data_IF_651190651220
#
_entry.id   IF_651190651220
#
_cell.length_a   1.000
_cell.length_b   1.000
_cell.length_c   1.000
_cell.angle_alpha   90.00
_cell.angle_beta   90.00
_cell.angle_gamma   90.00
#
_symmetry.space_group_name_H-M   'P 1'
#
loop_
_entity.id
_entity.type
_entity.pdbx_description
1 polymer ?
#
# COMPACT_ATOMS: atom_id res chain seq x y z
N UNK A 1 -16.82 7.59 -26.16
CA UNK A 1 -16.18 6.73 -24.84
C UNK A 1 -16.39 7.94 -23.72
N UNK A 2 -17.08 7.40 -23.22
CA UNK A 2 -17.89 8.98 -21.92
C UNK A 2 -17.92 7.75 -20.58
N UNK A 3 -17.26 6.50 -20.65
CA UNK A 3 -17.05 5.48 -19.32
C UNK A 3 -15.87 5.59 -18.67
N UNK A 4 -14.75 5.75 -19.25
CA UNK A 4 -13.92 6.43 -18.69
C UNK A 4 -13.69 7.25 -17.03
N UNK A 5 -14.64 8.59 -18.18
CA UNK A 5 -14.76 9.58 -17.76
C UNK A 5 -15.63 9.33 -16.04
N UNK A 6 -16.79 8.70 -16.49
CA UNK A 6 -17.89 8.34 -15.64
C UNK A 6 -16.79 7.74 -14.47
N UNK A 7 -16.38 6.62 -14.37
CA UNK A 7 -15.40 5.94 -13.44
C UNK A 7 -14.17 6.49 -12.74
N UNK A 8 -14.02 7.50 -13.73
CA UNK A 8 -12.59 8.61 -12.93
C UNK A 8 -13.47 9.47 -11.71
N UNK A 9 -14.17 9.73 -12.12
CA UNK A 9 -15.06 11.18 -11.53
C UNK A 9 -15.74 10.13 -10.34
N UNK A 10 -15.91 9.16 -10.54
CA UNK A 10 -17.32 8.70 -9.27
C UNK A 10 -16.21 8.13 -8.60
N UNK A 11 -15.05 7.41 -8.97
CA UNK A 11 -13.75 7.05 -7.92
C UNK A 11 -13.95 8.37 -7.56
N UNK A 12 -13.33 9.24 -7.62
CA UNK A 12 -12.59 10.71 -7.08
C UNK A 12 -13.79 11.53 -6.34
N UNK A 13 -14.77 11.21 -6.42
CA UNK A 13 -16.06 12.24 -5.31
C UNK A 13 -16.16 11.08 -4.75
N UNK A 14 -16.19 9.78 -4.56
CA UNK A 14 -16.36 8.76 -3.59
C UNK A 14 -15.05 9.06 -2.66
N UNK A 15 -14.18 9.16 -3.20
CA UNK A 15 -13.06 9.53 -2.25
C UNK A 15 -12.77 10.67 -1.49
N UNK A 16 -12.84 11.80 -2.20
CA UNK A 16 -13.36 13.24 -1.54
C UNK A 16 -14.16 13.00 -0.51
N UNK A 17 -15.63 12.50 -1.06
CA UNK A 17 -16.82 12.21 0.21
C UNK A 17 -16.24 11.82 1.41
N UNK A 18 -15.36 10.74 0.95
CA UNK A 18 -14.69 9.41 2.10
C UNK A 18 -14.13 10.40 2.97
N UNK A 19 -12.91 11.28 2.46
CA UNK A 19 -12.39 12.37 3.16
C UNK A 19 -12.41 13.29 3.92
N UNK A 20 -13.68 13.87 3.07
CA UNK A 20 -14.08 15.31 4.02
C UNK A 20 -15.19 14.96 5.52
N UNK A 21 -15.63 13.21 5.25
CA UNK A 21 -16.67 12.20 6.23
C UNK A 21 -15.59 12.05 7.50
N UNK A 22 -14.72 11.24 6.86
CA UNK A 22 -13.64 10.74 8.16
C UNK A 22 -12.25 11.63 8.45
N UNK A 23 -12.06 12.66 8.23
CA UNK A 23 -11.24 13.22 8.09
C UNK A 23 -9.90 12.78 8.17
N UNK A 24 -9.83 11.84 7.35
CA UNK A 24 -8.58 11.32 7.00
C UNK A 24 -7.03 12.02 6.45
N UNK A 25 -6.16 11.25 7.17
CA UNK A 25 -5.10 12.20 6.09
C UNK A 25 -4.18 11.27 5.12
N UNK A 26 -3.88 11.68 4.26
CA UNK A 26 -3.51 11.42 2.66
C UNK A 26 -4.45 11.69 1.74
N UNK A 27 -4.09 12.04 0.62
CA UNK A 27 -4.40 12.28 -1.09
C UNK A 27 -4.51 10.79 -1.75
N UNK A 28 -5.56 10.99 -2.56
CA UNK A 28 -5.70 9.94 -3.77
C UNK A 28 -5.30 10.81 -4.55
N UNK A 29 -4.57 10.41 -5.48
CA UNK A 29 -4.44 10.69 -7.33
C UNK A 29 -4.58 9.83 -7.86
N UNK A 30 -5.26 10.38 -8.90
CA UNK A 30 -5.85 9.60 -10.06
C UNK A 30 -4.82 10.23 -11.14
N UNK A 31 -4.43 9.12 -12.37
CA UNK A 31 -3.51 9.46 -13.45
C UNK A 31 -4.32 8.75 -14.43
N UNK A 32 -4.06 8.96 -15.75
CA UNK A 32 -4.68 8.48 -17.07
C UNK A 32 -3.44 8.21 -17.83
N UNK A 33 -3.14 6.79 -18.21
CA UNK A 33 -2.44 6.91 -19.79
C UNK A 33 -2.73 6.16 -21.17
N UNK A 34 -2.67 6.28 -22.40
CA UNK A 34 -3.17 5.26 -23.51
C UNK A 34 -1.91 4.78 -24.16
N UNK A 35 -1.92 3.41 -23.86
CA UNK A 35 -1.34 2.99 -25.38
C UNK A 35 -1.67 2.51 -26.29
N UNK A 36 -1.08 1.96 -27.65
CA UNK A 36 -1.66 1.90 -28.80
C UNK A 36 -0.69 1.21 -29.26
N UNK A 37 -1.13 1.05 -30.84
CA UNK A 37 0.30 0.03 -31.47
C UNK A 37 1.29 0.47 -31.69
N UNK A 38 2.11 -0.47 -31.76
CA UNK A 38 3.50 -0.46 -32.45
C UNK A 38 3.81 0.21 -33.71
N UNK A 39 2.75 0.21 -34.47
CA UNK A 39 2.95 0.74 -35.88
C UNK A 39 2.50 2.37 -35.57
N UNK A 40 2.20 2.79 -34.66
CA UNK A 40 2.50 4.57 -34.43
C UNK A 40 3.68 4.66 -34.00
N UNK A 41 4.24 5.75 -34.20
CA UNK A 41 5.61 6.11 -34.34
C UNK A 41 5.73 6.87 -33.08
N UNK A 42 6.99 6.52 -31.88
CA UNK A 42 6.89 7.52 -30.94
C UNK A 42 6.86 9.00 -30.99
N UNK A 43 6.44 9.59 -30.28
CA UNK A 43 5.63 9.25 -28.84
C UNK A 43 3.99 9.17 -28.84
N UNK A 44 3.67 8.57 -30.12
CA UNK A 44 2.20 8.18 -30.10
C UNK A 44 1.54 6.56 -29.74
N UNK A 45 2.88 5.70 -29.42
CA UNK A 45 2.50 4.39 -29.07
C UNK A 45 2.39 4.44 -27.47
N UNK A 46 2.06 5.68 -26.30
CA UNK A 46 2.71 6.06 -25.38
C UNK A 46 2.05 7.09 -24.99
N UNK A 47 0.75 7.22 -24.53
CA UNK A 47 0.75 9.31 -24.30
C UNK A 47 -0.04 9.02 -22.46
N UNK A 48 1.19 9.92 -21.65
CA UNK A 48 0.31 10.36 -20.93
C UNK A 48 -1.10 11.38 -20.68
N UNK A 49 -2.09 11.31 -21.04
CA UNK A 49 -3.56 11.88 -20.77
C UNK A 49 -3.13 12.94 -20.01
N UNK A 50 -3.14 12.76 -18.22
CA UNK A 50 -3.07 13.73 -17.27
C UNK A 50 -1.85 12.70 -16.72
N UNK A 51 -1.28 13.43 -15.48
CA UNK A 51 -0.46 12.89 -15.04
C UNK A 51 -1.09 12.79 -13.34
N UNK A 52 -0.62 11.75 -12.16
CA UNK A 52 -1.05 11.51 -11.14
C UNK A 52 -1.40 12.93 -10.32
N UNK A 53 -3.28 13.31 -10.49
CA UNK A 53 -3.45 14.62 -9.75
C UNK A 53 -4.50 13.98 -8.82
N UNK A 54 -4.46 15.34 -7.89
CA UNK A 54 -5.87 15.76 -7.29
C UNK A 54 -6.98 16.25 -7.70
N UNK A 55 -7.13 16.83 -8.99
CA UNK A 55 -7.58 17.80 -9.47
C UNK A 55 -8.48 17.00 -10.43
N UNK A 56 -9.79 16.65 -9.44
CA UNK A 56 -10.88 15.97 -10.64
C UNK A 56 -11.19 16.67 -12.19
N UNK A 57 -11.52 17.48 -11.76
CA UNK A 57 -12.08 18.65 -12.77
C UNK A 57 -11.11 18.51 -14.06
N UNK A 58 -9.99 18.66 -13.65
CA UNK A 58 -8.68 18.70 -14.71
C UNK A 58 -8.60 17.56 -15.55
N UNK A 59 -8.45 16.56 -14.46
CA UNK A 59 -8.93 15.14 -15.16
C UNK A 59 -10.40 14.38 -16.09
N UNK A 60 -10.96 15.23 -15.67
CA UNK A 60 -12.45 15.05 -16.36
C UNK A 60 -12.29 15.80 -17.85
N UNK A 61 -11.56 17.01 -17.84
CA UNK A 61 -11.56 17.49 -19.07
C UNK A 61 -10.61 16.96 -20.13
N UNK A 62 -9.42 15.97 -19.54
CA UNK A 62 -8.59 15.61 -19.85
C UNK A 62 -9.13 14.20 -20.98
N UNK A 63 -9.87 13.08 -19.93
CA UNK A 63 -10.50 11.83 -20.59
C UNK A 63 -11.20 12.40 -21.24
N UNK A 64 -12.03 13.36 -21.33
CA UNK A 64 -13.25 14.07 -22.40
C UNK A 64 -12.52 13.81 -23.84
N UNK A 65 -11.54 14.46 -23.65
CA UNK A 65 -10.59 14.97 -25.01
C UNK A 65 -10.12 13.62 -25.99
N UNK A 66 -9.69 12.76 -25.39
CA UNK A 66 -9.11 11.44 -25.72
C UNK A 66 -9.82 11.03 -27.04
N UNK A 67 -9.23 11.32 -28.42
CA UNK A 67 -9.31 10.20 -29.34
C UNK A 67 -9.12 9.02 -29.57
N UNK A 68 -9.89 8.27 -30.23
CA UNK A 68 -9.49 7.16 -30.82
C UNK A 68 -8.71 7.04 -31.71
N UNK A 69 -8.03 6.67 -32.25
CA UNK A 69 -7.16 6.15 -33.06
C UNK A 69 -7.07 4.94 -33.73
N UNK A 70 -7.74 4.91 -34.97
CA UNK A 70 -7.91 3.19 -35.69
C UNK A 70 -6.44 3.58 -36.90
N UNK A 71 -5.54 2.66 -36.82
CA UNK A 71 -4.55 2.27 -37.67
C UNK A 71 -4.92 1.24 -37.96
N UNK A 72 -5.46 1.20 -39.13
CA UNK A 72 -5.95 -0.29 -39.36
C UNK A 72 -5.00 -1.36 -40.73
N UNK A 73 -4.95 -2.67 -39.84
CA UNK A 73 -4.02 -3.20 -40.39
C UNK A 73 -4.18 -3.94 -41.45
N UNK A 74 -3.55 -4.13 -42.45
CA UNK A 74 -3.63 -5.19 -43.53
C UNK A 74 -4.53 -6.49 -43.01
N UNK A 75 -5.46 -6.91 -43.88
CA UNK A 75 -6.06 -8.13 -43.33
C UNK A 75 -5.48 -9.34 -42.89
N UNK A 76 -4.33 -9.61 -43.84
CA UNK A 76 -3.17 -10.86 -43.25
C UNK A 76 -2.14 -10.53 -42.67
N UNK A 77 -2.39 -9.16 -41.69
CA UNK A 77 -0.70 -9.29 -40.52
C UNK A 77 -1.02 -10.35 -39.62
N UNK A 78 0.24 -11.33 -39.24
CA UNK A 78 0.21 -12.03 -38.21
C UNK A 78 -0.50 -11.46 -36.98
N UNK A 79 -0.05 -9.82 -36.85
CA UNK A 79 -0.33 -8.79 -35.50
C UNK A 79 -1.14 -8.31 -35.86
N UNK A 80 -2.84 -8.72 -36.72
CA UNK A 80 -4.07 -7.56 -36.64
C UNK A 80 -4.86 -7.33 -36.10
N UNK A 81 -4.34 -7.30 -34.73
CA UNK A 81 -4.71 -7.34 -33.31
C UNK A 81 -3.87 -6.86 -32.55
N UNK A 82 -2.79 -5.72 -32.79
CA UNK A 82 -1.21 -6.03 -32.40
C UNK A 82 -1.96 -4.36 -31.44
N UNK A 83 -1.07 -4.67 -29.86
CA UNK A 83 -1.47 -3.57 -28.69
C UNK A 83 0.54 -3.60 -28.49
N UNK A 84 0.59 -2.45 -27.72
CA UNK A 84 1.67 -1.52 -27.09
C UNK A 84 1.43 -1.54 -25.47
N UNK A 85 0.89 -2.90 -25.02
CA UNK A 85 0.74 -3.56 -23.60
C UNK A 85 1.93 -3.47 -22.87
N UNK A 86 2.82 -4.28 -22.98
CA UNK A 86 4.37 -4.09 -22.35
C UNK A 86 4.49 -2.25 -22.38
N UNK A 87 5.18 -1.87 -23.63
CA UNK A 87 5.39 -0.50 -23.50
C UNK A 87 4.78 0.56 -22.65
N UNK A 88 3.10 0.38 -22.58
CA UNK A 88 2.25 1.05 -21.75
C UNK A 88 2.71 0.79 -20.50
N UNK A 89 2.48 -0.27 -19.98
CA UNK A 89 2.96 -0.72 -18.67
C UNK A 89 4.30 0.02 -18.20
N UNK A 90 5.29 -0.53 -18.89
CA UNK A 90 6.65 -0.09 -18.35
C UNK A 90 6.38 1.26 -18.29
N UNK A 91 6.15 2.46 -19.68
CA UNK A 91 6.09 3.70 -19.61
C UNK A 91 5.04 4.29 -18.35
N UNK A 92 4.17 3.82 -17.64
CA UNK A 92 3.24 4.33 -16.70
C UNK A 92 3.49 3.71 -15.09
N UNK A 93 4.98 2.66 -15.78
CA UNK A 93 5.83 2.57 -14.61
C UNK A 93 6.81 3.69 -14.00
N UNK A 94 7.64 4.28 -15.25
CA UNK A 94 8.51 5.10 -14.93
C UNK A 94 8.09 6.54 -15.39
N UNK A 95 7.15 6.39 -16.20
CA UNK A 95 6.80 7.89 -16.30
C UNK A 95 5.53 8.88 -15.87
N UNK A 96 4.50 8.01 -14.53
CA UNK A 96 4.24 9.02 -14.10
C UNK A 96 5.02 9.55 -13.08
N UNK A 97 4.28 10.28 -12.23
CA UNK A 97 4.79 10.80 -11.41
C UNK A 97 4.26 10.24 -9.73
N UNK A 98 4.96 9.04 -9.59
CA UNK A 98 4.51 8.19 -8.40
C UNK A 98 5.41 9.04 -7.09
N UNK A 99 4.37 8.81 -6.09
CA UNK A 99 4.91 9.31 -4.57
C UNK A 99 5.72 8.26 -3.75
N UNK A 100 6.86 8.84 -3.82
CA UNK A 100 7.15 7.71 -3.00
C UNK A 100 6.84 7.38 -1.46
N UNK A 101 6.73 6.16 -0.55
CA UNK A 101 5.97 5.95 0.13
C UNK A 101 4.87 5.98 0.19
N UNK A 102 4.06 5.86 -0.90
CA UNK A 102 2.52 5.68 -1.34
C UNK A 102 2.26 4.59 -1.71
N UNK A 103 1.10 3.75 -1.49
CA UNK A 103 0.54 2.62 -2.37
C UNK A 103 0.05 3.12 -3.46
N UNK A 104 0.53 2.42 -4.44
CA UNK A 104 0.75 2.45 -6.21
C UNK A 104 0.18 1.35 -6.76
N UNK A 105 -1.26 1.67 -7.39
CA UNK A 105 -1.94 0.90 -8.14
C UNK A 105 -1.76 0.93 -9.84
N UNK A 106 -1.69 0.29 -10.92
CA UNK A 106 -1.74 0.49 -12.10
C UNK A 106 -2.68 -0.71 -12.25
N UNK A 107 -4.40 0.37 -12.70
CA UNK A 107 -5.38 -0.73 -13.56
C UNK A 107 -5.35 -0.41 -14.75
N UNK A 108 -5.19 -1.80 -15.73
CA UNK A 108 -5.02 -1.86 -16.81
C UNK A 108 -6.18 -2.33 -17.87
N UNK A 109 -6.54 -1.76 -19.00
CA UNK A 109 -7.66 -1.67 -19.19
C UNK A 109 -7.72 -2.22 -20.40
N UNK A 110 -8.00 -3.06 -21.39
CA UNK A 110 -7.82 -3.30 -22.62
C UNK A 110 -8.68 -4.79 -23.01
N UNK A 111 -8.54 -4.66 -24.85
CA UNK A 111 -8.80 -5.89 -25.08
C UNK A 111 -8.33 -6.90 -26.06
N UNK A 112 -7.13 -6.33 -26.42
CA UNK A 112 -6.12 -7.39 -27.14
C UNK A 112 -4.62 -7.55 -26.47
N UNK A 113 -4.20 -8.75 -26.02
CA UNK A 113 -2.24 -8.71 -25.84
C UNK A 113 -1.71 -8.06 -26.47
N UNK A 114 -0.41 -7.75 -25.57
CA UNK A 114 1.06 -7.71 -26.08
C UNK A 114 1.34 -8.53 -27.84
N UNK A 115 1.62 -7.95 -28.34
CA UNK A 115 1.98 -8.14 -30.04
C UNK A 115 3.27 -7.13 -30.62
N UNK A 116 4.13 -7.35 -30.44
CA UNK A 116 5.37 -6.83 -30.90
C UNK A 116 5.86 -6.66 -32.27
N UNK A 117 5.32 -8.16 -32.67
CA UNK A 117 6.76 -8.38 -34.11
C UNK A 117 7.61 -8.11 -34.00
N UNK A 118 7.96 -8.34 -32.90
CA UNK A 118 9.42 -8.55 -32.50
C UNK A 118 10.25 -7.08 -32.16
N UNK A 119 9.29 -6.03 -32.33
CA UNK A 119 9.94 -4.72 -32.20
C UNK A 119 9.84 -4.41 -30.93
N UNK A 120 9.12 -5.31 -29.71
CA UNK A 120 9.55 -5.14 -28.40
C UNK A 120 10.61 -5.98 -27.88
N UNK A 121 11.22 -4.92 -27.08
CA UNK A 121 12.50 -5.67 -26.25
C UNK A 121 11.84 -6.20 -24.65
N UNK A 122 10.71 -6.18 -24.42
CA UNK A 122 9.95 -6.23 -22.63
C UNK A 122 9.41 -7.32 -23.22
N UNK A 123 9.84 -8.21 -21.67
CA UNK A 123 9.07 -9.63 -21.78
C UNK A 123 8.13 -9.43 -20.26
N UNK A 124 7.80 -10.31 -19.89
CA UNK A 124 6.37 -10.46 -18.83
C UNK A 124 7.76 -10.82 -17.68
N UNK A 125 8.38 -11.60 -17.44
CA UNK A 125 9.60 -11.41 -16.35
C UNK A 125 9.79 -10.22 -16.49
N UNK A 126 10.28 -9.14 -17.08
CA UNK A 126 11.10 -7.53 -16.87
C UNK A 126 9.92 -6.77 -16.59
N UNK A 127 8.59 -6.74 -17.05
CA UNK A 127 7.30 -6.08 -16.55
C UNK A 127 7.35 -6.81 -14.80
N UNK A 128 7.77 -7.74 -14.67
CA UNK A 128 7.09 -8.53 -13.13
C UNK A 128 7.99 -8.27 -12.44
N UNK A 129 9.26 -7.79 -12.28
CA UNK A 129 10.47 -7.14 -11.77
C UNK A 129 10.32 -5.82 -11.55
N UNK A 130 10.14 -5.19 -12.39
CA UNK A 130 9.57 -3.07 -12.74
C UNK A 130 8.84 -3.11 -11.58
N UNK A 131 7.15 -3.94 -11.69
CA UNK A 131 6.46 -3.82 -10.46
C UNK A 131 6.92 -3.60 -9.13
N UNK A 132 7.46 -5.13 -8.95
CA UNK A 132 8.15 -5.43 -7.43
C UNK A 132 9.04 -4.24 -7.01
N UNK A 133 10.16 -3.70 -8.04
CA UNK A 133 10.89 -2.56 -7.69
C UNK A 133 10.52 -1.38 -7.17
N UNK A 134 9.34 -1.44 -7.86
CA UNK A 134 8.90 0.23 -7.73
C UNK A 134 7.59 -0.13 -6.69
N UNK A 135 7.49 -1.03 -6.06
CA UNK A 135 6.48 -1.43 -5.18
C UNK A 135 4.63 -0.82 -5.91
N UNK A 136 4.53 -1.51 -6.97
CA UNK A 136 3.41 -1.36 -7.92
C UNK A 136 2.44 -2.48 -8.07
N UNK A 137 1.16 -2.19 -7.39
CA UNK A 137 0.47 -3.39 -7.35
C UNK A 137 -0.42 -3.34 -9.21
N UNK A 138 -0.47 -4.35 -9.68
CA UNK A 138 -1.36 -4.45 -10.73
C UNK A 138 -2.70 -5.08 -10.86
N UNK A 139 -3.47 -4.57 -11.61
CA UNK A 139 -5.19 -5.24 -11.46
C UNK A 139 -4.92 -4.97 -13.20
N UNK A 140 -5.57 -5.90 -13.98
CA UNK A 140 -5.77 -5.80 -15.30
C UNK A 140 -7.70 -6.14 -15.31
N UNK A 141 -7.96 -5.89 -16.29
CA UNK A 141 -9.30 -5.96 -17.08
C UNK A 141 -9.68 -6.15 -18.61
N UNK A 142 -9.78 -7.37 -18.60
CA UNK A 142 -9.47 -7.59 -20.11
C UNK A 142 -11.23 -7.77 -20.30
N UNK A 143 -11.30 -6.94 -21.11
CA UNK A 143 -12.84 -6.59 -22.30
C UNK A 143 -13.04 -7.40 -23.30
N UNK A 144 -14.53 -8.19 -22.58
CA UNK A 144 -14.66 -9.48 -23.91
C UNK A 144 -15.71 -9.25 -24.52
N UNK A 145 -15.85 -9.95 -25.54
CA UNK A 145 -17.56 -9.56 -26.67
C UNK A 145 -17.22 -10.85 -27.31
N UNK A 146 -18.93 -11.13 -27.79
CA UNK A 146 -19.08 -12.07 -28.15
C UNK A 146 -18.86 -12.00 -30.00
N UNK A 147 -17.77 -12.87 -29.97
CA UNK A 147 -17.47 -12.39 -31.60
C UNK A 147 -17.11 -14.12 -32.39
N UNK A 148 -17.32 -14.14 -33.49
CA UNK A 148 -16.04 -15.39 -34.41
C UNK A 148 -15.31 -15.18 -35.29
N UNK A 149 -14.66 -14.38 -34.39
CA UNK A 149 -13.10 -13.42 -35.16
C UNK A 149 -12.15 -14.42 -34.69
N UNK A 150 -11.57 -15.32 -35.01
CA UNK A 150 -10.53 -16.02 -34.90
C UNK A 150 -9.70 -15.27 -33.78
N UNK A 151 -8.55 -14.46 -34.93
CA UNK A 151 -7.97 -12.99 -34.83
C UNK A 151 -7.88 -12.28 -33.35
N UNK A 152 -9.39 -12.20 -33.13
CA UNK A 152 -9.88 -11.50 -31.98
C UNK A 152 -9.57 -12.24 -30.87
N UNK A 153 -10.04 -13.74 -30.65
CA UNK A 153 -10.18 -15.05 -29.76
C UNK A 153 -8.51 -14.88 -29.86
N UNK A 154 -7.60 -15.04 -30.67
CA UNK A 154 -6.26 -15.22 -30.29
C UNK A 154 -5.39 -13.97 -29.53
N UNK A 155 -5.60 -13.10 -29.89
CA UNK A 155 -5.45 -11.18 -28.95
C UNK A 155 -6.08 -11.44 -27.70
N UNK A 156 -7.09 -11.92 -27.68
CA UNK A 156 -7.75 -11.80 -26.29
C UNK A 156 -7.11 -13.09 -25.57
N UNK A 157 -7.04 -14.35 -26.19
CA UNK A 157 -6.41 -15.52 -25.38
C UNK A 157 -4.65 -14.92 -25.12
N UNK A 158 -3.53 -14.53 -25.81
CA UNK A 158 -2.74 -13.42 -25.64
C UNK A 158 -2.74 -12.51 -24.50
N UNK A 159 -3.64 -11.60 -24.15
CA UNK A 159 -3.95 -10.82 -23.21
C UNK A 159 -4.16 -11.66 -22.21
N UNK A 160 -4.87 -12.44 -21.88
CA UNK A 160 -5.12 -13.49 -20.71
C UNK A 160 -4.08 -13.87 -20.36
N UNK A 161 -2.98 -14.74 -21.09
CA UNK A 161 -1.63 -15.24 -21.14
C UNK A 161 -0.65 -14.69 -20.31
N UNK A 162 -0.16 -13.14 -21.11
CA UNK A 162 0.48 -12.93 -20.68
C UNK A 162 0.12 -11.82 -19.29
N UNK A 163 -1.20 -11.28 -19.21
CA UNK A 163 -1.12 -10.96 -17.65
C UNK A 163 -1.11 -11.85 -16.86
N UNK A 164 -1.74 -13.12 -16.85
CA UNK A 164 -0.72 -14.72 -15.89
C UNK A 164 0.23 -14.66 -15.71
N UNK A 165 0.66 -15.01 -16.96
CA UNK A 165 2.20 -14.94 -16.40
C UNK A 165 3.10 -13.50 -15.62
N UNK A 166 2.35 -12.33 -15.79
CA UNK A 166 3.06 -11.10 -15.28
C UNK A 166 2.89 -11.62 -13.42
N UNK A 167 1.47 -11.83 -13.24
CA UNK A 167 0.59 -11.91 -12.00
C UNK A 167 1.97 -12.82 -11.58
N UNK A 168 1.84 -13.82 -12.13
CA UNK A 168 2.53 -14.87 -11.28
C UNK A 168 4.20 -14.87 -11.37
N UNK A 169 4.82 -14.64 -12.43
CA UNK A 169 6.50 -13.48 -11.85
C UNK A 169 5.92 -12.78 -11.14
N UNK A 170 5.13 -11.94 -10.90
CA UNK A 170 5.39 -11.17 -9.79
C UNK A 170 5.31 -11.51 -8.08
N UNK A 171 4.14 -12.71 -8.43
CA UNK A 171 4.20 -13.61 -6.96
C UNK A 171 5.28 -14.09 -6.46
N UNK A 172 5.74 -14.51 -7.64
CA UNK A 172 7.49 -15.61 -7.40
C UNK A 172 8.75 -14.56 -7.08
N UNK A 173 8.71 -13.51 -7.27
CA UNK A 173 9.75 -12.67 -7.36
C UNK A 173 9.17 -12.24 -5.90
N UNK A 174 8.28 -11.86 -5.44
CA UNK A 174 7.43 -11.45 -4.01
C UNK A 174 7.63 -12.71 -2.90
N UNK A 175 7.70 -13.48 -3.43
CA UNK A 175 7.98 -14.60 -2.75
C UNK A 175 9.05 -14.78 -1.91
N UNK A 176 9.92 -14.98 -2.95
CA UNK A 176 11.77 -14.91 -2.73
C UNK A 176 11.87 -13.39 -1.59
N UNK A 177 11.19 -12.25 -2.09
CA UNK A 177 11.95 -11.27 -1.44
C UNK A 177 11.33 -11.30 0.30
N UNK A 178 9.87 -12.04 0.18
CA UNK A 178 9.06 -12.20 2.17
C UNK A 178 10.42 -13.32 2.68
N UNK A 179 10.78 -14.56 1.65
CA UNK A 179 11.69 -15.31 2.51
C UNK A 179 12.87 -14.87 2.47
N UNK A 180 13.60 -13.77 2.20
CA UNK A 180 14.61 -12.89 2.37
C UNK A 180 14.43 -12.04 3.44
N UNK A 181 13.05 -11.27 3.97
CA UNK A 181 12.63 -10.45 5.05
C UNK A 181 12.72 -11.46 6.00
N UNK A 182 12.16 -12.35 6.24
CA UNK A 182 12.26 -13.41 7.05
C UNK A 182 13.68 -13.81 7.78
N UNK A 183 14.10 -14.19 6.67
CA UNK A 183 15.74 -14.98 6.75
C UNK A 183 16.54 -13.37 7.40
N UNK A 184 16.27 -12.20 7.07
CA UNK A 184 17.04 -10.88 7.86
C UNK A 184 16.65 -10.35 8.97
N UNK A 185 15.46 -11.47 9.34
CA UNK A 185 14.25 -11.10 10.66
C UNK A 185 13.68 -9.68 10.86
N UNK A 186 13.30 -9.10 9.30
CA UNK A 186 12.63 -7.88 8.88
C UNK A 186 11.61 -8.38 9.18
N UNK A 187 10.85 -9.14 8.80
CA UNK A 187 9.22 -9.81 8.97
C UNK A 187 9.38 -10.86 10.00
N UNK A 188 8.13 -10.67 10.94
CA UNK A 188 8.08 -11.92 11.83
C UNK A 188 7.73 -13.68 11.34
N UNK A 189 7.90 -14.36 11.52
CA UNK A 189 8.07 -15.41 10.82
C UNK A 189 6.85 -15.88 10.63
N UNK A 190 5.50 -15.55 11.47
CA UNK A 190 4.12 -16.01 11.36
C UNK A 190 3.45 -15.27 10.16
N UNK A 191 3.72 -13.92 10.12
CA UNK A 191 3.58 -13.01 9.12
C UNK A 191 4.10 -13.22 7.45
N UNK A 192 5.30 -13.87 7.72
CA UNK A 192 6.30 -14.58 6.84
C UNK A 192 5.18 -15.30 5.96
N UNK A 193 5.11 -16.60 6.73
CA UNK A 193 4.37 -17.75 6.64
C UNK A 193 3.01 -16.73 5.95
N UNK A 194 2.21 -16.32 6.35
CA UNK A 194 0.69 -16.12 6.24
C UNK A 194 0.83 -15.19 4.20
N UNK A 195 2.03 -14.35 4.39
CA UNK A 195 2.02 -13.51 2.96
C UNK A 195 2.53 -15.30 2.20
N UNK A 196 3.56 -15.82 2.30
CA UNK A 196 4.03 -16.54 1.72
C UNK A 196 2.84 -17.64 0.53
N UNK A 197 1.91 -18.47 1.94
CA UNK A 197 0.61 -19.02 1.49
C UNK A 197 -0.43 -18.26 0.94
N UNK A 198 -0.46 -16.96 0.95
CA UNK A 198 -1.24 -16.12 -0.14
C UNK A 198 -0.49 -16.41 -1.41
N UNK A 199 0.89 -15.62 -1.64
CA UNK A 199 1.23 -16.00 -2.87
C UNK A 199 1.63 -17.07 -3.55
N UNK A 200 1.81 -18.56 -2.82
CA UNK A 200 1.44 -19.57 -3.50
C UNK A 200 0.15 -19.98 -4.26
N UNK A 201 -1.10 -19.37 -3.20
CA UNK A 201 -2.52 -19.61 -4.11
C UNK A 201 -2.87 -18.96 -5.32
N UNK A 202 -1.73 -17.83 -5.36
CA UNK A 202 -1.90 -16.93 -6.51
C UNK A 202 -1.09 -17.38 -7.26
N UNK A 203 0.10 -17.63 -6.71
CA UNK A 203 1.24 -18.29 -8.21
C UNK A 203 0.49 -19.49 -8.94
N UNK A 204 0.27 -20.83 -8.12
CA UNK A 204 -1.16 -21.73 -8.47
C UNK A 204 -2.19 -21.20 -9.73
N UNK A 205 -2.99 -20.56 -8.82
CA UNK A 205 -3.77 -19.94 -9.84
C UNK A 205 -3.64 -19.01 -10.94
N UNK A 206 -2.10 -18.51 -11.28
CA UNK A 206 -2.20 -17.67 -12.28
C UNK A 206 -1.18 -18.86 -13.19
N UNK A 207 -0.46 -19.68 -12.56
CA UNK A 207 0.32 -20.68 -13.41
C UNK A 207 -0.61 -21.38 -14.33
N UNK A 208 -1.89 -21.54 -13.81
CA UNK A 208 -2.27 -22.71 -14.72
C UNK A 208 -2.95 -22.06 -15.92
N UNK A 209 -2.14 -22.21 -17.35
CA UNK A 209 -2.76 -22.30 -18.50
C UNK A 209 -3.43 -22.34 -19.31
N UNK A 210 -3.94 -23.53 -18.75
CA UNK A 210 -5.05 -24.59 -19.40
C UNK A 210 -6.60 -24.12 -19.50
N UNK A 211 -6.94 -23.41 -18.60
CA UNK A 211 -8.44 -22.39 -19.02
C UNK A 211 -8.52 -21.60 -20.21
N UNK A 212 -7.05 -21.08 -20.67
CA UNK A 212 -6.60 -20.17 -21.31
C UNK A 212 -6.90 -20.53 -23.06
N UNK A 213 -7.02 -22.07 -23.10
CA UNK A 213 -6.63 -22.87 -23.99
C UNK A 213 -7.82 -23.40 -24.74
N UNK A 214 -9.10 -23.41 -23.89
CA UNK A 214 -10.47 -23.71 -23.80
C UNK A 214 -11.51 -22.57 -24.84
N UNK A 215 -12.51 -22.75 -25.10
CA UNK A 215 -12.83 -21.62 -26.05
C UNK A 215 -13.71 -20.26 -24.96
N UNK A 216 -13.28 -20.65 -23.55
CA UNK A 216 -13.21 -19.39 -22.61
C UNK A 216 -12.24 -18.40 -22.99
N UNK A 217 -12.43 -17.09 -23.75
CA UNK A 217 -12.18 -16.40 -24.21
C UNK A 217 -10.82 -15.66 -23.11
N UNK A 218 -11.13 -15.54 -21.74
CA UNK A 218 -11.03 -15.43 -20.20
C UNK A 218 -10.33 -16.48 -19.41
N UNK A 219 -9.77 -15.98 -18.31
CA UNK A 219 -9.55 -16.65 -17.51
C UNK A 219 -8.92 -15.70 -16.25
N UNK A 220 -9.98 -15.68 -15.38
CA UNK A 220 -9.38 -14.16 -13.96
C UNK A 220 -8.67 -15.05 -13.40
N UNK A 221 -7.69 -14.41 -12.24
CA UNK A 221 -7.51 -14.93 -11.06
C UNK A 221 -6.70 -13.96 -10.20
N UNK A 222 -6.28 -14.08 -8.93
CA UNK A 222 -5.96 -13.73 -7.87
C UNK A 222 -7.11 -12.81 -7.38
N UNK A 223 -7.54 -12.27 -6.06
CA UNK A 223 -8.47 -11.08 -5.65
C UNK A 223 -7.77 -9.98 -4.66
N UNK A 224 -6.53 -9.63 -5.05
CA UNK A 224 -6.02 -8.47 -4.18
C UNK A 224 -4.83 -7.42 -4.99
N UNK A 225 -3.70 -7.83 -4.45
CA UNK A 225 -2.81 -6.95 -5.57
C UNK A 225 -2.56 -6.78 -6.60
N UNK A 226 -3.03 -8.35 -7.32
CA UNK A 226 -2.68 -8.70 -8.71
C UNK A 226 -3.76 -9.69 -9.08
N UNK A 227 -4.59 -8.72 -10.04
CA UNK A 227 -5.72 -9.33 -10.11
C UNK A 227 -5.58 -9.46 -11.77
N UNK A 228 -6.75 -10.21 -12.91
CA UNK A 228 -7.02 -10.26 -13.39
C UNK A 228 -8.98 -10.75 -13.64
N UNK A 229 -9.63 -9.64 -14.30
CA UNK A 229 -10.79 -9.98 -14.29
C UNK A 229 -11.08 -9.62 -16.09
N UNK A 230 -12.48 -10.57 -15.94
CA UNK A 230 -12.77 -10.32 -17.51
C UNK A 230 -14.23 -9.87 -17.33
N UNK A 231 -14.76 -8.65 -18.12
CA UNK A 231 -16.02 -7.96 -18.09
C UNK A 231 -16.62 -8.29 -19.69
N UNK A 232 -17.73 -9.09 -20.08
CA UNK A 232 -17.97 -8.80 -21.35
C UNK A 232 -19.18 -7.36 -21.74
N UNK A 233 -18.76 -7.01 -23.25
CA UNK A 233 -19.12 -6.26 -23.08
C UNK A 233 -20.89 -5.89 -23.42
N UNK A 234 -21.57 -7.42 -23.32
CA UNK A 234 -22.81 -7.21 -22.75
C UNK A 234 -23.53 -6.48 -21.62
N UNK A 235 -24.89 -6.24 -22.56
CA UNK A 235 -25.58 -5.54 -20.91
C UNK A 235 -25.01 -5.05 -19.97
N UNK A 236 -24.56 -3.56 -19.65
CA UNK A 236 -23.89 -2.99 -18.20
C UNK A 236 -22.58 -3.06 -17.82
N UNK A 237 -21.64 -3.35 -18.95
CA UNK A 237 -20.50 -3.49 -19.17
C UNK A 237 -19.83 -2.31 -18.36
N UNK A 238 -20.25 -0.91 -18.61
CA UNK A 238 -19.35 -0.16 -17.81
C UNK A 238 -19.54 0.33 -16.36
N UNK A 239 -20.54 -0.23 -15.88
CA UNK A 239 -21.34 -0.61 -14.25
C UNK A 239 -20.42 -1.46 -14.09
N UNK A 240 -20.01 -2.51 -14.82
CA UNK A 240 -19.53 -3.64 -14.36
C UNK A 240 -17.89 -3.44 -13.93
N UNK A 241 -17.22 -2.59 -14.91
CA UNK A 241 -16.01 -2.38 -14.83
C UNK A 241 -15.86 -0.87 -13.63
N UNK A 242 -16.89 -0.10 -13.83
CA UNK A 242 -16.99 0.72 -12.53
C UNK A 242 -17.05 0.46 -10.86
N UNK A 243 -18.13 -1.07 -10.67
CA UNK A 243 -17.71 -1.82 -9.59
C UNK A 243 -16.28 -2.65 -9.59
N UNK A 244 -15.86 -3.11 -10.33
CA UNK A 244 -14.51 -3.71 -9.94
C UNK A 244 -13.47 -2.61 -9.41
N UNK A 245 -13.71 -1.75 -10.50
CA UNK A 245 -12.43 -0.12 -10.00
C UNK A 245 -13.00 0.38 -8.41
N UNK A 246 -14.50 0.04 -8.05
CA UNK A 246 -14.43 0.93 -7.13
C UNK A 246 -14.58 -0.33 -6.20
N UNK A 247 -13.52 -1.60 -5.86
CA UNK A 247 -13.78 -2.42 -5.35
C UNK A 247 -11.97 -2.49 -4.73
N UNK A 248 -11.68 -2.22 -5.91
CA UNK A 248 -9.95 -2.31 -5.70
C UNK A 248 -9.66 -0.47 -5.27
N UNK A 249 -10.32 -0.19 -5.51
CA UNK A 249 -9.93 1.68 -4.57
C UNK A 249 -10.79 1.72 -2.99
N UNK A 250 -11.52 1.09 -2.82
CA UNK A 250 -11.73 0.42 -1.50
C UNK A 250 -11.02 0.09 -1.26
N UNK A 251 -9.90 -1.09 -1.59
CA UNK A 251 -9.08 -1.62 -1.04
C UNK A 251 -8.12 -1.16 -0.61
N UNK A 252 -7.83 0.12 -1.86
CA UNK A 252 -6.42 1.05 -1.13
C UNK A 252 -6.91 2.00 -0.20
N UNK A 253 -8.12 2.46 -0.06
CA UNK A 253 -8.67 3.14 0.98
C UNK A 253 -8.35 2.23 2.67
N UNK A 254 -9.21 1.28 2.62
CA UNK A 254 -8.41 0.32 3.96
C UNK A 254 -7.19 0.01 4.23
N UNK A 255 -6.35 -0.23 3.03
CA UNK A 255 -5.04 -0.19 3.58
C UNK A 255 -4.28 1.28 3.89
N UNK A 256 -5.14 2.45 3.00
CA UNK A 256 -4.08 3.60 4.01
C UNK A 256 -5.06 3.78 5.35
N UNK A 257 -6.22 3.67 5.55
CA UNK A 257 -6.47 4.24 6.90
C UNK A 257 -5.90 3.42 7.71
N UNK A 258 -5.13 2.09 7.41
CA UNK A 258 -4.89 1.45 8.62
C UNK A 258 -3.26 1.69 8.51
N UNK A 259 -2.48 1.99 7.09
CA UNK A 259 -0.83 2.92 7.59
C UNK A 259 -1.22 4.30 7.87
N UNK A 260 -2.34 4.73 7.97
CA UNK A 260 -2.39 6.20 9.14
C UNK A 260 -2.68 6.24 9.97
N UNK A 261 -3.40 4.95 10.69
CA UNK A 261 -3.93 4.47 12.49
C UNK A 261 -2.13 3.55 12.86
N UNK A 262 -1.14 3.31 11.66
CA UNK A 262 0.16 2.74 12.28
C UNK A 262 1.15 3.98 12.31
N UNK A 263 0.96 5.07 11.56
CA UNK A 263 1.74 6.68 11.26
C UNK A 263 1.89 7.25 12.44
N UNK A 264 0.29 7.43 12.74
CA UNK A 264 -0.22 8.71 14.13
C UNK A 264 -0.23 7.67 15.38
N UNK A 265 -0.78 6.63 15.50
CA UNK A 265 -1.55 5.86 16.64
C UNK A 265 -2.79 6.13 16.62
N UNK A 266 -3.46 6.90 15.97
CA UNK A 266 -4.78 7.42 16.13
C UNK A 266 -5.70 6.37 15.44
N UNK A 267 -6.49 6.10 15.60
CA UNK A 267 -7.69 5.68 15.57
C UNK A 267 -8.67 6.47 15.02
N UNK A 268 -9.39 6.71 13.62
CA UNK A 268 -10.04 7.98 13.06
C UNK A 268 -11.29 7.37 13.77
N UNK A 269 -11.78 8.90 14.13
CA UNK A 269 -13.01 8.48 15.14
C UNK A 269 -14.11 7.94 14.17
N UNK A 270 -14.46 6.52 14.16
CA UNK A 270 -15.38 6.08 13.85
C UNK A 270 -16.75 6.60 13.71
N UNK A 271 -17.24 7.61 12.38
CA UNK A 271 -18.43 8.65 13.42
C UNK A 271 -19.41 7.15 13.54
N UNK A 272 -20.20 7.27 14.77
CA UNK A 272 -21.00 6.35 15.03
C UNK A 272 -21.78 5.91 14.41
N UNK A 273 -21.58 4.64 14.59
CA UNK A 273 -22.60 3.72 13.75
C UNK A 273 -24.02 4.34 13.94
N UNK A 274 -24.42 4.27 12.60
CA UNK A 274 -25.98 4.59 12.74
C UNK A 274 -26.52 3.42 12.28
N UNK A 275 -27.74 3.30 13.27
CA UNK A 275 -28.35 1.60 13.09
C UNK A 275 -28.97 1.62 11.74
N UNK A 276 -28.07 0.74 11.05
CA UNK A 276 -28.42 -0.25 9.64
C UNK A 276 -29.80 -0.97 10.17
N UNK A 277 -30.91 -0.93 9.61
CA UNK A 277 -32.21 -2.07 9.74
C UNK A 277 -31.38 -2.91 9.19
N UNK A 278 -31.78 -4.51 10.21
CA UNK A 278 -31.58 -5.67 9.87
C UNK A 278 -32.05 -5.97 8.61
N UNK A 279 -31.40 -6.75 7.78
CA UNK A 279 -32.01 -7.26 7.17
C UNK A 279 -31.20 -8.28 7.45
N UNK A 280 -31.71 -9.80 7.71
CA UNK A 280 -31.20 -11.38 7.65
C UNK A 280 -30.14 -11.99 6.19
N UNK A 281 -29.09 -12.01 6.52
CA UNK A 281 -28.26 -13.38 5.93
C UNK A 281 -26.97 -13.33 6.25
N UNK A 282 -26.69 -14.40 6.92
CA UNK A 282 -26.09 -14.22 7.77
C UNK A 282 -24.48 -13.93 6.71
N UNK A 283 -23.16 -13.16 7.58
CA UNK A 283 -21.76 -12.99 6.94
C UNK A 283 -21.27 -14.00 7.31
N UNK A 284 -20.92 -15.46 6.54
CA UNK A 284 -19.62 -15.74 6.95
C UNK A 284 -18.40 -14.56 7.52
N UNK A 285 -18.06 -15.17 8.81
CA UNK A 285 -16.92 -14.25 9.47
C UNK A 285 -15.42 -15.01 8.31
N UNK A 286 -15.67 -14.40 7.53
CA UNK A 286 -13.92 -14.18 6.98
C UNK A 286 -13.64 -13.49 8.11
N UNK A 287 -12.68 -14.28 9.12
CA UNK A 287 -11.90 -13.58 10.12
C UNK A 287 -10.47 -12.77 9.20
N UNK A 288 -10.89 -11.54 8.77
CA UNK A 288 -9.84 -10.65 8.07
C UNK A 288 -9.23 -10.33 9.01
N UNK A 289 -8.20 -11.12 9.38
CA UNK A 289 -6.47 -10.79 10.66
C UNK A 289 -6.67 -9.60 10.44
N UNK A 290 -6.55 -8.72 11.42
CA UNK A 290 -6.71 -7.05 11.73
C UNK A 290 -4.89 -6.95 11.59
N UNK A 291 -3.99 -7.25 10.84
CA UNK A 291 -2.91 -7.39 10.63
C UNK A 291 -2.25 -6.74 9.76
N UNK A 292 -1.98 -5.75 9.48
CA UNK A 292 -1.21 -4.79 7.78
C UNK A 292 0.34 -5.09 8.53
N UNK A 293 1.08 -5.80 9.06
CA UNK A 293 2.41 -5.64 9.69
C UNK A 293 3.03 -5.95 8.51
N UNK A 294 3.64 -4.57 7.95
CA UNK A 294 4.96 -4.45 7.15
C UNK A 294 4.83 -5.52 5.59
N UNK A 295 3.94 -4.67 5.39
CA UNK A 295 3.64 -5.23 3.35
C UNK A 295 5.02 -4.61 2.65
N UNK A 296 5.38 -5.96 1.90
CA UNK A 296 7.08 -6.35 2.03
C UNK A 296 7.77 -5.41 0.88
N UNK A 297 6.78 -4.23 -0.04
CA UNK A 297 7.58 -3.01 -0.92
C UNK A 297 7.04 -2.06 0.30
N UNK A 298 6.11 -1.91 1.31
CA UNK A 298 6.94 -0.65 2.26
C UNK A 298 7.27 -0.92 2.92
N UNK A 299 8.51 -1.76 3.59
CA UNK A 299 9.52 -2.23 4.22
C UNK A 299 10.90 -2.39 3.40
N UNK A 300 10.67 -2.52 2.00
CA UNK A 300 11.58 -2.56 1.27
C UNK A 300 11.75 -0.52 1.13
N UNK A 301 11.02 -0.02 1.07
CA UNK A 301 11.02 1.29 0.52
C UNK A 301 11.49 2.07 1.90
N UNK A 302 11.08 1.61 3.29
CA UNK A 302 11.67 2.11 4.45
C UNK A 302 12.89 1.87 4.39
N UNK A 303 13.75 0.79 4.40
CA UNK A 303 14.92 -0.14 4.16
C UNK A 303 16.08 1.04 3.56
N UNK A 304 15.28 1.28 2.21
CA UNK A 304 16.33 2.21 1.43
C UNK A 304 16.14 3.70 1.91
N UNK A 305 15.00 3.71 2.60
CA UNK A 305 15.09 5.47 2.99
C UNK A 305 16.27 5.80 4.29
N UNK A 306 16.11 4.69 5.10
CA UNK A 306 16.95 4.62 6.29
C UNK A 306 18.37 4.21 5.97
N UNK A 307 18.62 3.70 4.58
CA UNK A 307 19.98 3.52 4.90
C UNK A 307 20.60 4.72 3.91
N UNK A 308 19.76 5.05 3.11
CA UNK A 308 19.90 6.80 1.80
C UNK A 308 20.11 7.53 3.13
N UNK A 309 19.43 8.18 3.76
CA UNK A 309 19.61 8.72 5.08
C UNK A 309 21.11 8.60 5.94
N UNK A 310 20.67 7.42 6.55
CA UNK A 310 22.43 7.36 7.16
C UNK A 310 23.45 7.46 6.47
N UNK A 311 23.62 7.55 5.29
CA UNK A 311 24.90 7.56 3.95
C UNK A 311 24.68 8.81 3.86
N UNK A 312 23.51 9.44 3.53
CA UNK A 312 23.73 11.14 3.20
C UNK A 312 24.69 12.25 4.60
N UNK A 313 24.23 11.63 5.79
CA UNK A 313 24.97 11.71 7.17
C UNK A 313 26.21 11.55 7.87
N UNK A 314 27.02 10.75 6.62
CA UNK A 314 28.40 10.33 6.84
C UNK A 314 29.45 11.51 7.30
N UNK A 315 29.00 12.60 7.40
CA UNK A 315 30.16 13.88 7.85
C UNK A 315 29.81 14.01 9.55
N UNK A 316 28.67 13.28 10.04
CA UNK A 316 28.60 13.27 11.18
C UNK A 316 29.44 12.02 12.15
N UNK A 317 29.63 11.97 13.06
CA UNK A 317 31.16 11.36 13.72
C UNK A 317 30.52 10.20 14.38
N UNK A 318 29.09 10.21 14.83
CA UNK A 318 28.56 9.31 15.60
C UNK A 318 27.87 8.30 14.21
N UNK A 319 27.57 8.98 13.45
CA UNK A 319 26.58 8.20 12.57
C UNK A 319 27.31 7.20 11.44
N UNK A 320 28.90 7.88 11.18
CA UNK A 320 29.78 7.21 10.52
C UNK A 320 30.30 6.25 11.37
N UNK A 321 30.59 6.04 12.57
CA UNK A 321 31.12 5.56 13.63
C UNK A 321 30.21 4.12 13.41
N UNK A 322 28.63 4.56 13.51
CA UNK A 322 27.79 3.10 13.74
C UNK A 322 27.58 2.63 12.53
N UNK A 323 27.97 3.51 11.11
CA UNK A 323 27.77 3.02 10.09
C UNK A 323 28.71 2.10 9.37
N UNK A 324 30.03 2.34 9.86
CA UNK A 324 31.17 1.55 10.01
C UNK A 324 31.15 0.25 10.54
N UNK A 325 30.20 -0.13 12.35
CA UNK A 325 30.46 -1.37 12.80
C UNK A 325 29.33 -2.25 11.92
N UNK A 326 28.44 -1.56 11.05
CA UNK A 326 27.25 -2.26 9.96
C UNK A 326 27.97 -2.89 9.06
N UNK A 327 28.35 -2.05 8.29
CA UNK A 327 29.14 -2.35 6.73
C UNK A 327 30.25 -2.73 6.65
N UNK A 328 31.15 -1.76 7.82
CA UNK A 328 32.76 -2.37 8.10
C UNK A 328 33.31 -1.14 6.83
N UNK A 329 34.19 -1.03 7.14
CA UNK A 329 35.66 -0.64 6.73
C UNK A 329 35.55 -0.22 5.30
N UNK A 330 35.88 -1.49 4.74
CA UNK A 330 36.16 -1.88 3.26
C UNK A 330 34.73 -0.99 2.49
N UNK A 331 33.95 -1.36 2.95
CA UNK A 331 32.65 -1.08 2.41
C UNK A 331 32.80 0.21 2.26
N UNK A 332 32.80 1.13 3.24
CA UNK A 332 32.60 2.50 3.75
C UNK A 332 33.21 3.15 2.56
N UNK A 333 34.81 2.38 2.22
CA UNK A 333 35.57 3.22 1.83
C UNK A 333 34.96 3.23 0.41
N UNK A 334 34.80 2.55 -0.41
CA UNK A 334 33.96 1.93 -1.48
C UNK A 334 32.58 2.27 -2.05
N UNK A 335 32.22 3.23 -1.05
CA UNK A 335 30.93 3.83 -1.18
C UNK A 335 30.32 4.92 -2.54
N UNK A 336 32.04 4.85 -3.24
CA UNK A 336 31.42 5.70 -4.42
C UNK A 336 31.66 4.93 -5.97
N UNK A 337 31.43 3.23 -5.83
CA UNK A 337 31.11 2.47 -6.67
C UNK A 337 29.41 2.24 -6.25
N UNK A 338 28.23 2.41 -7.09
CA UNK A 338 27.13 2.43 -7.28
C UNK A 338 26.78 1.23 -6.43
N UNK A 339 26.93 0.00 -7.23
CA UNK A 339 26.61 -1.18 -6.41
C UNK A 339 27.07 -1.76 -5.08
N UNK A 340 28.42 -1.18 -4.60
CA UNK A 340 28.80 -1.08 -2.92
C UNK A 340 27.67 -0.44 -2.68
N UNK A 341 27.43 0.73 -2.91
CA UNK A 341 26.19 1.61 -2.82
C UNK A 341 24.73 1.55 -2.26
N UNK A 342 24.91 0.15 -3.09
CA UNK A 342 23.28 0.14 -3.06
C UNK A 342 23.11 -0.94 -2.08
N UNK A 343 23.81 -1.79 -2.00
CA UNK A 343 23.98 -3.11 -1.16
C UNK A 343 24.48 -2.46 0.66
N UNK A 344 25.60 -1.14 0.76
CA UNK A 344 25.27 -0.82 2.14
C UNK A 344 23.86 0.11 2.11
N UNK A 345 23.47 0.51 1.51
CA UNK A 345 22.01 1.22 1.78
C UNK A 345 21.27 0.25 2.18
N UNK A 346 21.17 -1.33 1.92
CA UNK A 346 20.26 -2.16 2.06
C UNK A 346 20.24 -2.48 3.24
N UNK A 347 21.65 -3.10 3.35
CA UNK A 347 22.73 -3.39 4.78
C UNK A 347 22.07 -2.67 6.18
N UNK A 348 22.57 -1.38 5.63
CA UNK A 348 22.22 0.01 6.81
C UNK A 348 20.70 -0.02 7.22
N UNK A 349 20.04 -0.03 6.40
CA UNK A 349 18.66 -0.06 6.53
C UNK A 349 17.81 -0.63 6.97
N UNK A 350 18.36 -2.53 6.71
CA UNK A 350 17.69 -3.62 7.15
C UNK A 350 18.39 -3.86 8.90
N UNK A 351 19.45 -3.22 9.03
CA UNK A 351 19.88 -3.46 10.27
C UNK A 351 19.05 -2.47 11.03
N UNK A 352 19.26 -1.17 10.72
CA UNK A 352 18.58 -0.32 11.74
C UNK A 352 17.18 -0.24 11.67
N UNK A 353 16.15 -0.84 10.51
CA UNK A 353 15.05 -0.73 10.95
C UNK A 353 14.58 -2.41 11.44
N UNK A 354 15.11 -3.03 11.46
CA UNK A 354 15.49 -4.39 12.29
C UNK A 354 15.52 -4.59 13.70
N UNK A 355 16.37 -2.86 14.74
CA UNK A 355 16.61 -2.29 15.80
C UNK A 355 15.01 -1.71 16.43
N UNK A 356 14.75 -1.06 15.53
CA UNK A 356 13.20 -0.38 15.85
C UNK A 356 11.50 -1.33 15.57
N UNK A 357 12.20 -2.69 14.84
CA UNK A 357 11.33 -3.57 14.88
C UNK A 357 11.65 -4.61 15.89
N UNK A 358 12.82 -5.12 16.87
CA UNK A 358 13.24 -5.57 17.62
C UNK A 358 13.07 -5.13 18.98
N UNK A 359 13.54 -3.56 18.86
CA UNK A 359 13.12 -2.33 20.23
C UNK A 359 11.47 -2.67 20.41
N UNK A 360 10.24 -3.11 20.01
CA UNK A 360 9.22 -2.66 20.24
C UNK A 360 8.59 -2.06 20.11
N UNK A 361 9.15 -1.09 19.52
CA UNK A 361 8.58 0.24 19.26
C UNK A 361 7.41 1.01 20.87
N UNK A 362 7.64 0.60 21.71
CA UNK A 362 6.53 1.32 22.57
C UNK A 362 5.79 2.55 22.52
N UNK A 363 5.93 3.36 21.63
CA UNK A 363 5.21 3.97 21.21
C UNK A 363 4.07 4.82 21.29
N UNK A 364 2.99 4.77 22.43
CA UNK A 364 1.37 5.16 22.64
C UNK A 364 1.01 5.88 22.39
N UNK A 365 1.37 7.41 22.79
CA UNK A 365 0.97 8.39 22.84
C UNK A 365 1.79 9.95 23.38
N UNK A 366 1.44 11.16 22.99
CA UNK A 366 1.88 12.05 23.62
C UNK A 366 0.71 12.33 24.66
N UNK A 367 0.69 13.06 25.75
CA UNK A 367 -0.06 13.20 26.72
C UNK A 367 0.63 14.40 27.53
N UNK A 368 -0.39 15.60 27.29
CA UNK A 368 -0.19 16.46 28.16
C UNK A 368 -1.13 16.71 29.66
N UNK A 369 -0.41 16.48 30.77
CA UNK A 369 -0.92 16.39 32.20
C UNK A 369 -0.64 18.45 32.61
N UNK A 370 -1.94 18.74 32.73
CA UNK A 370 -2.23 20.04 33.56
C UNK A 370 -1.81 20.13 35.30
N UNK A 371 -1.24 20.60 35.73
CA UNK A 371 -0.81 20.16 36.76
C UNK A 371 -2.11 21.39 37.78
N UNK A 372 -1.68 22.00 37.15
CA UNK A 372 -2.66 23.95 37.97
C UNK A 372 -4.14 23.78 37.08
N UNK A 373 -5.04 23.89 37.90
CA UNK A 373 -6.24 24.55 37.16
C UNK A 373 -6.15 26.08 36.55
N UNK A 374 -6.22 26.36 35.51
CA UNK A 374 -6.47 27.94 35.23
C UNK A 374 -7.59 28.57 35.55
N UNK A 375 -7.31 28.84 37.25
CA UNK A 375 -7.96 30.14 37.17
C UNK A 375 -7.27 31.73 37.26
N UNK A 376 -8.06 32.83 37.43
CA UNK A 376 -7.36 34.17 37.18
C UNK A 376 -6.49 34.53 37.66
N UNK A 377 -6.19 34.32 38.95
CA UNK A 377 -4.79 34.23 39.95
C UNK A 377 -3.66 33.54 39.22
N UNK A 378 -3.78 32.77 38.30
CA UNK A 378 -2.64 31.84 37.41
C UNK A 378 -2.30 32.06 36.36
N UNK A 379 -2.99 33.36 35.16
CA UNK A 379 -3.16 33.47 34.20
C UNK A 379 -1.53 33.43 33.34
N UNK A 380 -0.82 33.98 34.08
CA UNK A 380 0.10 34.40 33.26
C UNK A 380 2.16 33.73 34.39
N UNK A 381 1.16 32.58 35.08
CA UNK A 381 2.64 31.72 35.70
C UNK A 381 3.41 31.14 35.10
N UNK A 382 4.18 31.06 34.62
CA UNK A 382 5.51 30.49 33.67
C UNK A 382 5.52 28.72 33.99
N UNK A 383 4.77 28.68 35.69
CA UNK A 383 4.90 27.44 35.98
C UNK A 383 3.73 26.50 35.82
N UNK A 384 3.10 26.87 34.93
CA UNK A 384 1.69 26.02 34.26
C UNK A 384 3.00 24.88 33.22
N UNK A 385 3.75 24.70 33.53
CA UNK A 385 4.47 23.58 32.98
C UNK A 385 3.77 22.67 32.61
N UNK A 386 3.83 22.37 30.87
CA UNK A 386 2.82 21.12 30.23
C UNK A 386 4.13 20.13 30.41
N UNK A 387 4.02 19.16 31.42
CA UNK A 387 5.02 18.08 31.23
C UNK A 387 4.93 16.87 30.05
N UNK A 388 5.54 17.38 28.98
CA UNK A 388 5.64 16.17 28.29
C UNK A 388 6.14 14.82 28.55
N UNK A 389 4.90 14.05 28.66
CA UNK A 389 5.31 12.43 29.69
C UNK A 389 5.45 11.86 28.22
N UNK A 390 6.31 10.90 27.80
CA UNK A 390 6.67 9.74 26.95
C UNK A 390 5.87 8.58 27.51
N UNK A 391 4.87 8.14 26.98
CA UNK A 391 4.06 6.78 28.10
C UNK A 391 4.92 5.66 26.85
N UNK A 392 5.85 5.23 27.75
CA UNK A 392 6.33 3.34 27.09
C UNK A 392 5.37 2.54 28.00
N UNK A 393 5.47 0.91 27.27
CA UNK A 393 4.41 0.33 27.59
C UNK A 393 4.57 0.51 29.36
N UNK A 394 5.89 -0.06 29.91
CA UNK A 394 5.84 -0.32 31.14
C UNK A 394 5.67 0.66 32.55
N UNK A 395 5.11 2.33 31.60
CA UNK A 395 5.08 3.53 32.21
C UNK A 395 3.23 3.15 32.44
N UNK A 396 2.73 3.06 31.41
CA UNK A 396 1.29 2.42 31.26
C UNK A 396 1.14 1.20 32.00
N UNK A 397 1.93 0.10 32.06
CA UNK A 397 1.79 -1.22 33.04
C UNK A 397 1.88 -0.54 34.27
N UNK A 398 2.77 0.68 34.42
CA UNK A 398 2.91 1.05 36.07
C UNK A 398 1.94 2.10 36.52
N UNK A 399 1.11 2.83 35.55
CA UNK A 399 -0.25 3.57 35.57
C UNK A 399 -0.64 3.04 35.80
N UNK A 400 -1.67 1.70 35.28
CA UNK A 400 -2.55 0.87 35.11
C UNK A 400 -2.84 -0.06 36.35
N UNK A 401 -1.24 -0.13 36.67
CA UNK A 401 -1.51 -0.95 37.98
C UNK A 401 -2.43 -0.85 39.20
N UNK A 402 -2.33 0.09 40.06
CA UNK A 402 -3.29 0.93 40.87
C UNK A 402 -4.62 0.16 40.35
N UNK A 403 -5.02 0.42 39.47
CA UNK A 403 -6.35 -0.01 39.04
C UNK A 403 -6.70 -1.61 38.68
N UNK A 404 -5.39 -2.04 38.39
CA UNK A 404 -5.42 -3.67 38.42
C UNK A 404 -5.52 -4.15 39.76
N UNK A 405 -5.12 -3.95 40.78
CA UNK A 405 -5.04 -3.67 42.13
C UNK A 405 -6.72 -4.04 42.40
N UNK A 406 -7.12 -2.49 42.13
CA UNK A 406 -8.37 -2.38 42.06
C UNK A 406 -9.59 -3.30 41.93
N UNK A 407 -9.53 -3.63 40.47
CA UNK A 407 -10.29 -4.87 40.06
C UNK A 407 -9.86 -6.09 40.60
N UNK A 408 -8.71 -6.58 40.65
CA UNK A 408 -8.10 -8.19 40.82
C UNK A 408 -8.46 -8.43 42.45
N UNK A 409 -8.22 -7.49 43.35
CA UNK A 409 -7.76 -7.60 44.85
C UNK A 409 -8.92 -7.20 45.39
N UNK A 410 -9.35 -5.35 45.10
CA UNK A 410 -10.75 -5.62 45.65
C UNK A 410 -11.79 -5.31 45.34
N UNK A 411 -12.20 -6.27 43.86
CA UNK A 411 -13.45 -6.67 43.19
C UNK A 411 -13.96 -5.16 42.27
N UNK A 412 -13.71 -4.42 42.30
CA UNK A 412 -13.97 -2.65 42.09
C UNK A 412 -14.70 -2.47 43.40
N UNK A 413 -14.77 -2.76 44.36
CA UNK A 413 -15.57 -2.06 45.83
C UNK A 413 -15.10 -0.76 45.90
N UNK A 414 -15.59 -0.17 46.09
CA UNK A 414 -15.17 1.33 46.41
C UNK A 414 -15.24 1.29 48.09
N UNK A 415 -13.78 1.68 48.77
CA UNK A 415 -14.07 1.86 49.96
C UNK A 415 -13.02 3.01 50.74
N UNK A 416 -13.45 3.76 51.52
CA UNK A 416 -12.49 4.79 51.85
C UNK A 416 -10.94 4.87 52.31
N UNK A 417 -10.68 3.61 52.70
CA UNK A 417 -9.38 2.89 52.44
C UNK A 417 -8.54 2.35 51.83
N UNK A 418 -9.41 1.60 50.40
CA UNK A 418 -8.64 1.30 49.31
C UNK A 418 -8.90 2.64 48.26
N UNK A 419 -9.65 3.50 48.07
CA UNK A 419 -9.38 4.50 47.53
C UNK A 419 -8.44 5.30 47.18
N UNK A 420 -8.27 6.11 49.02
CA UNK A 420 -7.02 6.62 48.98
C UNK A 420 -5.58 6.00 48.46
N UNK A 421 -5.44 4.74 48.78
CA UNK A 421 -4.28 4.29 48.16
C UNK A 421 -4.22 3.74 46.97
N UNK A 422 -5.09 3.65 46.06
CA UNK A 422 -5.51 3.45 44.65
C UNK A 422 -5.35 4.64 43.99
N UNK A 423 -5.73 5.92 44.42
CA UNK A 423 -5.42 6.95 44.16
C UNK A 423 -4.40 7.65 44.41
N UNK A 424 -3.86 7.82 45.37
CA UNK A 424 -2.37 7.43 45.16
C UNK A 424 -1.14 7.17 44.87
N UNK A 425 -1.52 6.31 44.39
CA UNK A 425 -0.59 5.09 43.34
C UNK A 425 -0.55 6.01 42.00
N UNK A 426 -1.60 5.71 41.89
CA UNK A 426 -2.14 6.14 40.38
C UNK A 426 -1.66 7.50 39.83
N UNK A 427 -1.67 9.14 40.94
CA UNK A 427 -1.14 9.93 40.58
C UNK A 427 0.49 9.78 41.14
N UNK A 428 0.62 8.75 41.90
CA UNK A 428 2.26 9.24 41.59
C UNK A 428 2.67 8.32 40.40
N UNK A 429 2.24 7.53 40.08
CA UNK A 429 2.83 6.82 38.73
C UNK A 429 2.45 8.14 37.37
N UNK A 430 1.54 8.71 37.56
CA UNK A 430 1.41 9.86 36.36
C UNK A 430 2.31 10.88 36.42
N UNK A 431 2.74 11.14 37.85
CA UNK A 431 4.10 12.75 37.82
C UNK A 431 5.52 11.57 37.83
N UNK A 432 5.64 10.67 37.80
CA UNK A 432 6.90 9.84 37.73
C UNK A 432 7.66 10.01 38.54
N UNK A 433 7.08 9.98 39.47
CA UNK A 433 8.08 9.69 41.07
C UNK A 433 7.43 8.56 41.46
N UNK A 434 8.68 8.14 42.05
CA UNK A 434 8.61 6.82 43.09
C UNK A 434 8.84 6.74 44.67
N UNK A 435 8.84 7.88 45.45
CA UNK A 435 8.69 7.59 46.88
C UNK A 435 8.37 8.88 47.47
N UNK A 436 7.75 8.64 48.91
CA UNK A 436 6.78 9.95 49.51
C UNK A 436 7.35 11.35 49.80
N UNK A 437 8.45 12.09 49.29
CA UNK A 437 8.82 13.46 49.50
C UNK A 437 7.92 14.41 49.25
N UNK A 438 7.21 14.78 48.29
CA UNK A 438 6.54 15.80 47.87
C UNK A 438 4.76 15.95 47.22
N UNK A 439 4.38 14.91 48.31
CA UNK A 439 2.63 15.26 47.86
C UNK A 439 1.95 15.69 49.28
N UNK A 440 1.67 16.77 49.76
CA UNK A 440 0.77 17.19 50.89
C UNK A 440 -0.78 16.89 50.08
#
# INVERSE_FOLDING_TARGET
MYWPVKIAKNIMDKFRLKKDKLKEIGELRFGAAIYRDYADELPYQYEVVEDLTTQVRLMKKRLENISVRRNFERPNDPAYYPEAVFQGIVHSVRGMNWKQGSRKLIIHIGDAGNHSRGQDRYKENYIARLLVDHDISYSAILITSDTKNRGRIAARKLFCKQTRTIINETAQIWWEEVAKMENDRILPVEKAIEIKEDLEKLIDSAGDLDCCQNDLSCCPCGNRRWTLRCVSTDHDYERTISKQIDKLANQLFEVKSMLEIFRTGRIPSLAKKQPVKKQPEAPQETSVSYRPQLMPGVVKSLVKRIGEDLISRLNDKEVRHKVSLVIGSDMLNNLSNPDVRKEAIEKLGTHELSKYLKADAQFFTRAYVMLKRPGNKFKNDPDQMTKMVIFQRKELERLLQPLTIFKEKYHCQLHPGNIKRIWRDFMLAIIGESDEEYID
#
